data_IF_770938374809
#
_entry.id   IF_770938374809
#
_cell.length_a   1.000
_cell.length_b   1.000
_cell.length_c   1.000
_cell.angle_alpha   90.00
_cell.angle_beta   90.00
_cell.angle_gamma   90.00
#
_symmetry.space_group_name_H-M   'P 1'
#
loop_
_entity.id
_entity.type
_entity.pdbx_description
1 polymer ?
#
# COMPACT_ATOMS: atom_id res chain seq x y z
N UNK A 1 -26.27 3.39 -45.12
CA UNK A 1 -25.37 4.16 -43.90
C UNK A 1 -25.16 3.11 -42.66
N UNK A 2 -23.44 3.27 -42.39
CA UNK A 2 -23.16 2.59 -40.98
C UNK A 2 -22.51 3.14 -40.41
N UNK A 3 -22.87 2.72 -38.48
CA UNK A 3 -22.65 3.71 -37.25
C UNK A 3 -22.01 2.27 -36.71
N UNK A 4 -20.82 2.56 -36.00
CA UNK A 4 -19.95 1.85 -35.28
C UNK A 4 -19.39 2.31 -33.87
N UNK A 5 -19.64 1.94 -32.74
CA UNK A 5 -19.18 2.87 -31.73
C UNK A 5 -18.41 1.67 -31.11
N UNK A 6 -17.25 2.33 -30.12
CA UNK A 6 -16.31 1.34 -29.60
C UNK A 6 -16.09 1.48 -27.60
N UNK A 7 -16.13 0.59 -26.90
CA UNK A 7 -16.11 0.76 -25.42
C UNK A 7 -14.95 0.64 -24.94
N UNK A 8 -13.93 2.17 -24.72
CA UNK A 8 -12.64 1.58 -23.95
C UNK A 8 -12.67 1.83 -22.35
N UNK A 9 -11.69 1.50 -21.44
CA UNK A 9 -11.72 1.15 -20.33
C UNK A 9 -10.21 1.43 -19.93
N UNK A 10 -9.80 1.92 -18.99
CA UNK A 10 -7.97 2.07 -18.48
C UNK A 10 -7.85 0.42 -17.96
N UNK A 11 -6.64 -0.07 -18.65
CA UNK A 11 -5.36 -0.70 -18.54
C UNK A 11 -4.41 -0.84 -18.41
N UNK A 12 -3.78 -1.54 -17.24
CA UNK A 12 -2.98 -1.61 -16.64
C UNK A 12 -2.44 -2.90 -16.18
N UNK A 13 -0.87 -2.94 -15.34
CA UNK A 13 -0.61 -3.88 -15.26
C UNK A 13 0.57 -3.35 -14.15
N UNK A 14 0.41 -4.22 -12.78
CA UNK A 14 1.70 -4.25 -11.65
C UNK A 14 3.07 -5.47 -11.28
N UNK A 15 4.07 -4.89 -11.65
CA UNK A 15 4.98 -5.63 -11.81
C UNK A 15 6.45 -5.44 -10.78
N UNK A 16 6.54 -6.10 -9.32
CA UNK A 16 6.05 -7.30 -9.08
C UNK A 16 4.60 -7.97 -9.04
N UNK A 17 4.28 -8.68 -9.17
CA UNK A 17 2.91 -9.13 -8.65
C UNK A 17 2.81 -8.74 -7.11
N UNK A 18 1.85 -8.69 -6.72
CA UNK A 18 1.68 -8.65 -5.07
C UNK A 18 1.92 -10.51 -4.85
N UNK A 19 2.01 -10.23 -3.23
CA UNK A 19 2.93 -9.71 -2.64
C UNK A 19 4.31 -8.99 -2.65
N UNK A 20 4.58 -8.00 -2.20
CA UNK A 20 6.09 -7.67 -2.28
C UNK A 20 6.94 -8.33 -0.98
N UNK A 21 7.68 -9.15 -1.39
CA UNK A 21 8.49 -9.96 -0.04
C UNK A 21 10.06 -8.64 0.30
N UNK A 22 9.93 -8.31 1.14
CA UNK A 22 11.28 -8.12 1.86
C UNK A 22 12.48 -9.27 2.28
N UNK A 23 11.70 -10.17 2.70
CA UNK A 23 12.52 -11.35 3.48
C UNK A 23 12.88 -11.03 4.88
N UNK A 24 13.83 -11.76 5.45
CA UNK A 24 14.16 -11.64 6.52
C UNK A 24 15.19 -10.55 6.60
N UNK A 25 15.17 -9.65 7.53
CA UNK A 25 15.72 -7.89 7.19
C UNK A 25 16.39 -8.30 9.01
N UNK A 26 17.81 -7.65 9.15
CA UNK A 26 18.14 -7.51 10.63
C UNK A 26 18.04 -6.08 10.71
N UNK A 27 17.62 -6.18 11.95
CA UNK A 27 16.85 -4.98 12.64
C UNK A 27 18.07 -3.44 12.66
N UNK A 28 17.32 -2.59 12.09
CA UNK A 28 18.22 -1.39 12.49
C UNK A 28 18.69 -1.12 10.49
N UNK A 29 18.15 -2.53 9.74
CA UNK A 29 18.42 -2.15 8.38
C UNK A 29 17.43 -1.76 7.78
N UNK A 30 17.34 -1.00 6.51
CA UNK A 30 16.51 -0.56 5.40
C UNK A 30 16.95 -1.12 3.87
N UNK A 31 15.41 -1.75 3.25
CA UNK A 31 15.52 -2.29 2.05
C UNK A 31 14.75 -1.63 1.23
N UNK A 32 14.99 -1.67 0.06
CA UNK A 32 14.55 -0.39 -1.17
C UNK A 32 13.75 -1.35 -2.04
N UNK A 33 12.93 -1.92 -2.73
CA UNK A 33 11.93 -2.56 -3.46
C UNK A 33 11.14 -1.30 -4.20
N UNK A 34 10.69 -1.89 -5.71
CA UNK A 34 10.61 -0.68 -6.42
C UNK A 34 9.02 -1.92 -7.31
N UNK A 35 7.85 -0.96 -7.38
CA UNK A 35 6.68 -1.43 -8.08
C UNK A 35 6.41 -0.51 -9.66
N UNK A 36 6.28 -1.25 -10.90
CA UNK A 36 5.98 -1.26 -11.99
C UNK A 36 4.79 -0.97 -12.20
N UNK A 37 4.32 0.19 -12.17
CA UNK A 37 2.56 0.41 -12.38
C UNK A 37 2.73 0.72 -14.00
N UNK A 38 2.19 0.07 -15.13
CA UNK A 38 2.61 0.56 -16.21
C UNK A 38 0.51 0.67 -16.54
N UNK A 39 0.58 1.77 -17.83
CA UNK A 39 -0.76 1.61 -18.64
C UNK A 39 -0.82 0.82 -19.87
N UNK A 40 -1.37 0.14 -20.38
CA UNK A 40 -1.24 -0.91 -21.18
C UNK A 40 -2.52 -0.73 -21.84
N UNK A 41 -3.08 0.36 -21.93
CA UNK A 41 -4.07 1.07 -22.49
C UNK A 41 -3.85 2.13 -23.44
N UNK A 42 -4.75 2.97 -24.08
CA UNK A 42 -4.53 3.40 -25.09
C UNK A 42 -5.25 5.40 -24.26
N UNK A 43 -6.22 5.05 -22.85
CA UNK A 43 -6.09 6.41 -22.12
C UNK A 43 -5.57 6.79 -21.43
N UNK A 44 -5.83 7.98 -21.41
CA UNK A 44 -4.73 8.18 -19.82
C UNK A 44 -5.63 7.89 -18.61
N UNK A 45 -4.39 7.77 -17.76
CA UNK A 45 -5.46 7.65 -16.33
C UNK A 45 -4.52 8.37 -15.20
N UNK A 46 -5.17 8.28 -14.05
CA UNK A 46 -4.50 8.88 -12.69
C UNK A 46 -4.79 7.31 -11.77
N UNK A 47 -3.50 7.36 -10.90
CA UNK A 47 -3.19 6.52 -9.91
C UNK A 47 -3.08 7.30 -8.55
N UNK A 48 -3.91 6.47 -7.09
CA UNK A 48 -3.93 6.75 -6.13
C UNK A 48 -3.70 5.70 -4.77
N UNK A 49 -2.43 5.92 -4.49
CA UNK A 49 -2.27 4.76 -3.07
C UNK A 49 -2.59 4.69 -1.97
N UNK A 50 -3.57 4.03 -1.39
CA UNK A 50 -3.64 4.53 0.16
C UNK A 50 -3.95 2.55 0.69
N UNK A 51 -3.92 3.63 2.26
CA UNK A 51 -3.80 1.94 3.17
C UNK A 51 -5.39 1.60 3.42
N UNK A 52 -5.10 0.29 3.43
CA UNK A 52 -6.07 -0.63 3.07
C UNK A 52 -7.37 -0.66 5.01
N UNK A 53 -8.07 -0.88 4.53
CA UNK A 53 -9.18 -0.33 5.98
C UNK A 53 -8.24 -1.21 7.11
N UNK A 54 -7.90 -1.41 8.26
CA UNK A 54 -7.93 -1.73 9.16
C UNK A 54 -9.52 -2.67 9.41
N UNK A 55 -9.74 -3.60 9.10
CA UNK A 55 -10.95 -4.45 9.89
C UNK A 55 -10.62 -5.14 11.33
N UNK A 56 -11.39 -4.26 12.17
CA UNK A 56 -10.90 -4.99 13.24
C UNK A 56 -11.21 -6.39 13.57
N UNK A 57 -9.42 -6.85 13.62
CA UNK A 57 -9.45 -7.97 14.12
C UNK A 57 -9.64 -8.53 15.32
N UNK A 58 -10.62 -9.54 15.54
CA UNK A 58 -11.16 -10.03 16.33
C UNK A 58 -10.62 -11.67 15.39
N UNK A 59 -9.63 -12.44 16.80
CA UNK A 59 -9.17 -13.40 16.86
C UNK A 59 -8.13 -13.40 15.92
N UNK A 60 -6.07 -13.93 15.83
CA UNK A 60 -6.18 -15.08 16.64
C UNK A 60 -4.96 -14.37 17.11
N UNK A 61 -4.91 -14.40 18.79
CA UNK A 61 -3.30 -14.72 19.48
C UNK A 61 -3.69 -15.81 20.85
N UNK A 62 -3.89 -17.22 20.61
CA UNK A 62 -3.51 -17.89 21.22
C UNK A 62 -2.16 -18.42 21.41
N UNK A 63 -1.57 -17.55 22.42
CA UNK A 63 -0.18 -17.98 22.64
C UNK A 63 -0.27 -17.69 23.92
N UNK A 64 -0.26 -19.39 24.88
CA UNK A 64 -0.33 -19.00 26.08
C UNK A 64 0.65 -18.75 27.00
N UNK A 65 0.69 -17.70 28.09
CA UNK A 65 1.42 -18.51 29.45
C UNK A 65 0.51 -17.26 30.14
N UNK A 66 0.22 -18.23 31.01
CA UNK A 66 -0.12 -17.88 32.46
C UNK A 66 0.47 -16.56 33.41
N UNK A 67 0.26 -15.49 34.00
CA UNK A 67 0.99 -14.75 35.11
C UNK A 67 -0.01 -13.35 35.24
N UNK A 68 -0.24 -13.36 36.51
CA UNK A 68 -1.32 -12.32 37.31
C UNK A 68 -1.47 -10.92 37.62
N UNK A 69 -2.28 -10.44 37.80
CA UNK A 69 -2.29 -8.83 38.15
C UNK A 69 -2.42 -7.87 37.52
N UNK A 70 -3.74 -7.06 37.48
CA UNK A 70 -4.13 -5.72 36.92
C UNK A 70 -3.85 -4.53 37.57
N UNK A 71 -4.37 -3.37 37.68
CA UNK A 71 -4.72 -2.79 36.80
C UNK A 71 -4.31 -1.61 36.10
N UNK A 72 -4.87 -0.61 34.90
CA UNK A 72 -5.39 0.33 34.59
C UNK A 72 -4.42 1.53 33.85
N UNK A 73 -4.93 1.41 32.78
CA UNK A 73 -5.14 2.71 32.02
C UNK A 73 -3.94 4.25 31.52
N UNK A 74 -3.31 3.92 30.09
CA UNK A 74 -3.03 4.97 29.13
C UNK A 74 -3.78 4.69 28.24
N UNK A 75 -4.67 4.15 27.34
CA UNK A 75 -5.35 4.19 26.43
C UNK A 75 -5.33 5.67 25.71
N UNK A 76 -3.89 5.57 25.42
CA UNK A 76 -3.96 6.54 23.86
C UNK A 76 -4.33 6.23 22.75
N UNK A 77 -5.28 6.25 22.10
CA UNK A 77 -6.08 6.39 20.80
C UNK A 77 -5.33 7.13 19.93
N UNK A 78 -4.20 7.10 19.74
CA UNK A 78 -3.95 7.88 17.85
C UNK A 78 -5.03 7.23 17.16
N UNK A 79 -5.89 7.99 17.39
CA UNK A 79 -6.33 8.45 15.83
C UNK A 79 -5.81 9.21 15.28
N UNK A 80 -5.39 7.49 14.31
CA UNK A 80 -5.39 7.90 12.78
C UNK A 80 -5.91 8.46 12.38
N UNK A 81 -5.70 9.82 12.20
CA UNK A 81 -6.09 11.08 11.27
C UNK A 81 -6.08 10.29 9.71
N UNK A 82 -7.35 10.02 9.11
CA UNK A 82 -7.68 9.36 8.00
C UNK A 82 -6.91 11.01 7.24
N UNK A 83 -5.76 11.30 6.97
CA UNK A 83 -5.22 12.06 6.27
C UNK A 83 -5.52 11.46 4.48
N UNK A 84 -6.44 12.25 3.68
CA UNK A 84 -6.52 12.04 2.47
C UNK A 84 -6.04 13.68 1.69
N UNK A 85 -4.69 13.16 2.25
CA UNK A 85 -3.47 14.60 1.89
C UNK A 85 -2.95 14.01 0.62
N UNK A 86 -2.64 14.80 0.28
CA UNK A 86 -1.57 14.74 -1.33
C UNK A 86 -0.50 14.13 -0.56
N UNK A 87 -0.17 13.26 -0.14
CA UNK A 87 1.01 12.82 0.65
C UNK A 87 2.46 12.24 -0.54
N UNK A 88 3.24 12.86 -0.82
CA UNK A 88 3.78 12.46 -2.03
C UNK A 88 4.44 10.69 -1.01
N UNK A 89 4.53 10.56 0.00
CA UNK A 89 5.38 9.71 0.34
C UNK A 89 3.34 8.69 1.19
N UNK A 90 3.58 7.68 1.64
CA UNK A 90 2.83 7.12 2.57
C UNK A 90 3.27 6.45 3.74
N UNK A 91 2.96 6.36 4.56
CA UNK A 91 3.75 5.69 5.80
C UNK A 91 2.80 3.99 6.57
N UNK A 92 3.24 3.05 6.42
CA UNK A 92 2.47 1.68 6.97
C UNK A 92 3.51 1.41 7.85
N UNK A 93 3.42 1.23 9.47
CA UNK A 93 4.41 0.27 9.78
C UNK A 93 5.97 0.91 10.05
N UNK A 94 6.33 -0.29 9.00
CA UNK A 94 7.56 -0.15 8.89
C UNK A 94 8.19 -0.32 6.99
N UNK A 95 7.38 0.16 6.51
CA UNK A 95 6.73 0.40 5.66
C UNK A 95 6.93 2.18 5.08
N UNK A 96 7.63 2.72 3.41
CA UNK A 96 7.37 3.71 3.26
C UNK A 96 7.26 4.01 1.33
N UNK A 97 5.85 4.40 1.22
CA UNK A 97 5.63 3.91 -0.36
C UNK A 97 5.58 5.57 -1.06
N UNK A 98 5.68 4.93 -2.36
CA UNK A 98 6.06 6.66 -3.23
C UNK A 98 6.58 6.69 -4.43
N UNK A 99 6.04 7.56 -5.63
CA UNK A 99 5.01 8.53 -5.15
C UNK A 99 3.66 7.53 -5.17
N UNK A 100 3.00 8.34 -4.07
CA UNK A 100 1.71 7.90 -4.29
C UNK A 100 0.12 8.10 -4.78
N UNK A 101 0.63 8.95 -5.67
CA UNK A 101 -0.44 9.41 -6.81
C UNK A 101 0.82 9.96 -7.94
N UNK A 102 -0.30 9.56 -8.94
CA UNK A 102 0.21 10.86 -10.28
C UNK A 102 -0.24 10.44 -11.44
N UNK A 103 -0.32 10.96 -13.23
CA UNK A 103 -0.97 10.48 -13.96
C UNK A 103 -0.23 9.49 -14.92
N UNK A 104 -0.45 8.51 -15.67
CA UNK A 104 0.58 7.64 -16.40
C UNK A 104 -0.47 7.89 -17.93
N UNK A 105 0.60 8.30 -18.73
CA UNK A 105 0.11 8.41 -20.18
C UNK A 105 -0.16 7.07 -20.79
N UNK A 106 -0.62 7.01 -22.01
CA UNK A 106 -0.86 5.54 -22.53
C UNK A 106 0.20 4.89 -22.93
N UNK A 107 0.52 3.66 -22.62
CA UNK A 107 2.03 3.10 -22.78
C UNK A 107 2.58 3.65 -21.96
N UNK A 108 2.61 4.38 -21.04
CA UNK A 108 3.71 4.71 -19.98
C UNK A 108 3.49 4.02 -18.80
N UNK A 109 4.23 4.47 -17.99
CA UNK A 109 4.88 3.62 -16.81
C UNK A 109 5.26 4.66 -16.00
N UNK A 110 5.13 4.12 -14.14
CA UNK A 110 5.69 4.78 -12.92
C UNK A 110 6.21 3.68 -12.24
N UNK A 111 7.62 4.33 -11.36
CA UNK A 111 8.41 3.36 -10.71
C UNK A 111 7.48 3.99 -9.22
N UNK A 112 7.49 2.84 -8.61
CA UNK A 112 6.50 3.06 -7.29
C UNK A 112 7.78 2.75 -6.32
N UNK A 113 8.29 3.14 -5.16
CA UNK A 113 9.37 2.65 -4.75
C UNK A 113 8.48 2.41 -3.20
N UNK A 114 9.20 1.13 -2.74
CA UNK A 114 8.57 0.87 -1.62
C UNK A 114 10.00 0.51 -0.57
N UNK A 115 9.96 1.27 0.49
CA UNK A 115 11.22 1.07 1.34
C UNK A 115 10.67 0.62 2.43
N UNK A 116 10.94 -0.48 2.85
CA UNK A 116 11.00 -1.21 4.55
C UNK A 116 12.27 -0.77 5.49
N UNK A 117 12.18 -0.63 6.53
CA UNK A 117 12.71 -0.01 7.61
C UNK A 117 12.62 -1.06 8.77
N UNK A 118 13.41 -2.05 9.17
CA UNK A 118 13.17 -2.93 9.95
C UNK A 118 13.63 -2.44 11.84
N UNK A 119 12.87 -1.67 12.30
CA UNK A 119 13.11 -1.11 13.39
C UNK A 119 12.80 -1.70 14.58
N UNK A 120 11.98 -2.90 14.37
CA UNK A 120 11.40 -3.97 15.88
C UNK A 120 11.69 -5.08 15.12
N UNK A 121 11.67 -6.33 16.20
CA UNK A 121 11.47 -7.42 15.68
C UNK A 121 10.12 -8.04 15.68
N UNK A 122 9.97 -9.35 14.42
CA UNK A 122 8.78 -9.72 14.29
C UNK A 122 8.21 -9.75 12.74
N UNK A 123 7.11 -10.30 12.98
CA UNK A 123 6.53 -9.88 11.02
C UNK A 123 5.54 -9.00 11.11
N UNK A 124 6.02 -7.61 9.93
CA UNK A 124 4.92 -7.44 9.69
C UNK A 124 3.99 -7.16 8.01
N UNK A 125 3.31 -7.39 8.10
CA UNK A 125 2.20 -7.13 6.78
C UNK A 125 1.70 -6.28 6.76
N UNK A 126 1.37 -5.10 5.43
CA UNK A 126 0.19 -3.85 5.28
C UNK A 126 0.11 -4.40 4.13
N UNK A 127 -1.05 -4.24 4.07
CA UNK A 127 -2.32 -4.14 2.86
C UNK A 127 -2.08 -2.54 2.24
N UNK A 128 -2.03 -1.93 0.66
CA UNK A 128 -2.89 -1.22 0.20
C UNK A 128 -3.57 -1.33 -1.45
N UNK A 129 -4.61 -0.61 -1.29
CA UNK A 129 -4.65 -0.15 -2.65
C UNK A 129 -4.50 0.77 -3.48
N UNK A 130 -4.31 0.38 -5.16
CA UNK A 130 -4.24 1.64 -5.68
C UNK A 130 -5.13 2.06 -6.70
N UNK A 131 -5.91 2.78 -6.52
CA UNK A 131 -6.96 3.13 -7.12
C UNK A 131 -6.62 3.84 -8.41
N UNK A 132 -7.47 3.48 -9.96
CA UNK A 132 -7.51 3.95 -11.18
C UNK A 132 -8.42 5.11 -11.66
N UNK A 133 -7.97 5.97 -11.85
CA UNK A 133 -9.08 6.73 -12.06
C UNK A 133 -8.96 7.38 -13.64
N UNK A 134 -9.97 7.11 -14.88
CA UNK A 134 -9.82 7.39 -16.01
C UNK A 134 -9.91 8.87 -15.92
N UNK A 135 -9.01 10.05 -16.76
CA UNK A 135 -9.09 11.65 -16.89
C UNK A 135 -10.00 12.33 -17.98
#
# INVERSE_FOLDING_TARGET
VRVSAKAEYSKYSIEPASPINFGAMVKGTKKTQTVLLENKGTLNFKFQIHQAPKLASALESKSSKEGESAPWATKRSMRQKLSSSTQAHLNLGMFTVFPCSGSIRPWGQRKITVECFARQEGTCEEQLYIDITGT
#
